data_IF_653246304900
#
_entry.id   IF_653246304900
#
_cell.length_a   1.000
_cell.length_b   1.000
_cell.length_c   1.000
_cell.angle_alpha   90.00
_cell.angle_beta   90.00
_cell.angle_gamma   90.00
#
_symmetry.space_group_name_H-M   'P 1'
#
loop_
_entity.id
_entity.type
_entity.pdbx_description
1 polymer ?
#
# COMPACT_ATOMS: atom_id res chain seq x y z
N UNK A 1 11.64 -8.73 -4.97
CA UNK A 1 10.73 -9.04 -4.65
C UNK A 1 9.47 -7.72 -4.57
N UNK A 2 7.84 -8.34 -4.82
CA UNK A 2 7.18 -7.07 -5.60
C UNK A 2 5.90 -7.57 -4.52
N UNK A 3 5.39 -6.44 -3.61
CA UNK A 3 4.58 -6.16 -2.92
C UNK A 3 3.09 -5.72 -3.33
N UNK A 4 2.42 -6.21 -3.30
CA UNK A 4 0.98 -5.62 -3.82
C UNK A 4 0.01 -4.84 -2.35
N UNK A 5 -0.16 -3.65 -2.30
CA UNK A 5 -1.32 -3.20 -1.59
C UNK A 5 -2.53 -2.92 -1.90
N UNK A 6 -3.33 -3.04 -1.46
CA UNK A 6 -5.18 -3.05 -1.71
C UNK A 6 -5.45 -2.43 -0.85
N UNK A 7 -6.53 -1.26 -0.71
CA UNK A 7 -6.87 -0.73 -0.09
C UNK A 7 -8.89 -0.97 0.36
N UNK A 8 -9.33 -2.06 0.31
CA UNK A 8 -10.78 -2.69 0.74
C UNK A 8 -11.24 -1.80 1.42
N UNK A 9 -12.68 -1.18 0.53
CA UNK A 9 -13.79 -0.36 1.34
C UNK A 9 -13.44 1.03 1.00
N UNK A 10 -12.57 1.35 0.15
CA UNK A 10 -12.18 2.91 0.21
C UNK A 10 -13.18 3.63 -0.79
N UNK A 11 -14.31 2.60 -1.19
CA UNK A 11 -15.22 3.27 -2.05
C UNK A 11 -16.48 3.85 -1.35
N UNK A 12 -16.50 2.80 -0.40
CA UNK A 12 -17.81 3.02 0.73
C UNK A 12 -17.05 4.34 1.63
N UNK A 13 -16.13 4.58 1.73
CA UNK A 13 -15.18 5.92 2.52
C UNK A 13 -15.77 7.15 1.32
N UNK A 14 -15.55 7.25 0.41
CA UNK A 14 -15.77 7.68 -0.47
C UNK A 14 -17.21 8.41 -0.49
N UNK A 15 -18.01 7.21 -0.29
CA UNK A 15 -19.59 7.39 -0.49
C UNK A 15 -19.96 7.86 0.46
N UNK A 16 -19.49 7.86 1.67
CA UNK A 16 -19.94 8.31 3.14
C UNK A 16 -19.23 9.88 3.48
N UNK A 17 -17.84 9.93 3.14
CA UNK A 17 -17.36 11.33 3.21
C UNK A 17 -16.93 12.32 2.40
N UNK A 18 -17.49 12.05 0.89
CA UNK A 18 -16.56 12.51 0.00
C UNK A 18 -15.54 12.06 -0.51
N UNK A 19 -15.33 12.06 -1.88
CA UNK A 19 -13.88 11.87 -2.54
C UNK A 19 -12.88 13.10 -2.20
N UNK A 20 -12.75 14.07 -1.76
CA UNK A 20 -12.07 14.71 -1.19
C UNK A 20 -10.86 13.83 0.48
N UNK A 21 -12.28 12.99 1.03
CA UNK A 21 -11.47 12.46 1.91
C UNK A 21 -10.36 10.76 1.90
N UNK A 22 -11.42 10.43 0.53
CA UNK A 22 -10.27 9.58 0.34
C UNK A 22 -8.93 9.75 -0.33
N UNK A 23 -9.21 10.96 -1.35
CA UNK A 23 -7.68 11.59 -2.02
C UNK A 23 -6.86 12.12 -0.83
N UNK A 24 -7.54 12.27 0.59
CA UNK A 24 -6.57 12.95 1.63
C UNK A 24 -5.90 11.66 1.81
N UNK A 25 -6.64 10.62 2.17
CA UNK A 25 -6.68 9.08 2.82
C UNK A 25 -5.30 8.50 1.70
N UNK A 26 -5.30 8.38 0.52
CA UNK A 26 -4.60 8.04 -0.10
C UNK A 26 -3.05 8.56 -0.27
N UNK A 27 -3.18 9.83 0.12
CA UNK A 27 -1.95 10.61 0.07
C UNK A 27 -1.13 10.55 1.34
N UNK A 28 -1.95 10.33 2.22
CA UNK A 28 -1.34 9.88 3.88
C UNK A 28 -0.72 8.40 4.06
N UNK A 29 -1.22 7.38 3.10
CA UNK A 29 -0.97 5.96 3.03
C UNK A 29 0.26 5.89 2.13
N UNK A 30 -0.16 6.94 0.81
CA UNK A 30 1.49 7.12 -0.13
C UNK A 30 2.74 7.40 0.87
N UNK A 31 2.33 8.41 1.96
CA UNK A 31 3.38 9.17 2.69
C UNK A 31 3.70 8.46 4.26
N UNK A 32 3.43 7.42 4.46
CA UNK A 32 3.42 6.22 5.24
C UNK A 32 4.32 5.37 4.39
N UNK A 33 4.50 5.01 3.43
CA UNK A 33 4.37 3.70 2.43
C UNK A 33 6.02 4.03 1.99
N UNK A 34 5.96 5.89 1.97
CA UNK A 34 7.38 6.38 1.66
C UNK A 34 8.14 6.39 2.41
N UNK A 35 7.44 6.85 3.89
CA UNK A 35 8.43 6.55 5.26
C UNK A 35 8.76 5.32 5.32
N UNK A 36 8.29 4.55 5.16
CA UNK A 36 8.85 2.57 5.79
C UNK A 36 9.72 2.49 4.58
N UNK A 37 9.59 2.34 3.63
CA UNK A 37 10.47 2.13 2.49
C UNK A 37 11.86 2.76 2.99
N UNK A 38 13.06 2.03 2.18
CA UNK A 38 14.58 2.43 1.62
C UNK A 38 14.10 3.34 0.26
N UNK A 39 15.27 4.15 0.27
CA UNK A 39 15.52 5.16 -0.79
C UNK A 39 16.05 4.48 -1.97
N UNK A 40 16.45 3.28 -2.16
CA UNK A 40 16.22 2.38 -3.10
C UNK A 40 15.39 1.47 -3.80
N UNK A 41 13.86 1.75 -2.84
CA UNK A 41 12.89 1.23 -2.97
C UNK A 41 11.86 1.74 -3.79
N UNK A 42 11.00 1.03 -4.97
CA UNK A 42 9.84 1.81 -5.32
C UNK A 42 9.30 1.60 -5.37
N UNK A 43 8.04 2.53 -4.59
CA UNK A 43 6.75 3.04 -4.39
C UNK A 43 5.86 3.11 -6.13
N UNK A 44 5.10 2.58 -6.22
CA UNK A 44 3.55 3.10 -7.24
C UNK A 44 2.22 2.61 -7.18
N UNK A 45 1.75 4.04 -7.11
CA UNK A 45 0.18 3.89 -7.72
C UNK A 45 -0.06 3.15 -8.54
N UNK A 46 -0.70 1.94 -8.41
CA UNK A 46 -1.14 1.14 -9.69
C UNK A 46 -2.41 1.46 -9.98
N UNK A 47 -3.35 1.55 -9.33
CA UNK A 47 -4.33 1.88 -9.27
C UNK A 47 -5.52 2.76 -8.52
N UNK A 48 -6.68 2.95 -8.34
CA UNK A 48 -7.18 4.14 -7.46
C UNK A 48 -6.41 4.09 -6.33
N UNK A 49 -6.72 2.69 -5.21
CA UNK A 49 -6.38 2.53 -4.19
C UNK A 49 -5.33 1.60 -3.73
N UNK A 50 -4.84 0.98 -5.19
CA UNK A 50 -3.94 0.25 -5.08
C UNK A 50 -2.16 0.43 -5.39
N UNK A 51 -1.96 -0.21 -4.75
CA UNK A 51 -0.16 0.56 -4.77
C UNK A 51 1.16 -1.37 -4.74
N UNK A 52 2.36 -0.58 -5.31
CA UNK A 52 2.71 -2.03 -5.78
C UNK A 52 4.48 -1.53 -5.24
N UNK A 53 5.12 -1.86 -4.13
CA UNK A 53 6.34 -1.87 -4.14
C UNK A 53 7.27 -2.85 -4.80
N UNK A 54 8.41 -2.46 -5.42
CA UNK A 54 9.62 -2.54 -6.06
C UNK A 54 10.65 -3.14 -4.67
N UNK A 55 11.26 -4.47 -4.98
CA UNK A 55 12.55 -4.20 -3.29
C UNK A 55 13.42 -5.08 -3.40
N UNK A 56 14.86 -4.96 -3.76
CA UNK A 56 16.02 -5.50 -3.60
C UNK A 56 16.00 -6.58 -2.58
N UNK A 57 15.27 -6.11 -1.56
CA UNK A 57 15.50 -6.92 0.23
C UNK A 57 14.08 -7.54 0.03
N UNK A 58 14.57 -8.87 0.70
CA UNK A 58 13.24 -9.50 1.46
C UNK A 58 13.17 -9.88 3.03
N UNK A 59 12.29 -8.60 3.58
CA UNK A 59 12.15 -9.02 4.86
C UNK A 59 10.45 -9.11 4.71
N UNK A 60 10.06 -9.60 5.80
CA UNK A 60 8.85 -10.12 6.52
C UNK A 60 8.28 -8.56 7.29
N UNK A 61 9.77 -7.96 7.89
CA UNK A 61 9.59 -6.72 8.14
C UNK A 61 9.31 -5.45 7.50
N UNK A 62 9.53 -6.10 6.55
CA UNK A 62 8.97 -4.71 5.92
C UNK A 62 7.18 -4.45 5.57
N UNK A 63 6.79 -6.04 5.44
CA UNK A 63 5.02 -5.66 4.78
C UNK A 63 4.40 -5.71 6.58
N UNK A 64 4.96 -6.03 7.89
CA UNK A 64 4.52 -5.97 8.78
C UNK A 64 4.75 -4.36 9.04
N UNK A 65 5.63 -3.88 8.97
CA UNK A 65 5.58 -1.97 9.09
C UNK A 65 4.82 -0.99 8.18
N UNK A 66 4.37 -1.51 7.25
CA UNK A 66 3.70 -1.06 6.52
C UNK A 66 2.29 -1.60 7.00
N UNK A 67 2.01 -2.35 7.48
CA UNK A 67 1.07 -3.21 7.65
C UNK A 67 0.35 -2.05 9.30
N UNK A 68 1.62 -2.09 10.16
CA UNK A 68 1.48 -1.33 11.32
C UNK A 68 1.01 -0.15 11.30
N UNK A 69 2.15 0.55 10.10
CA UNK A 69 1.97 2.69 10.22
C UNK A 69 -0.04 2.75 9.47
N UNK A 70 0.56 2.34 8.69
CA UNK A 70 -0.78 2.20 7.64
C UNK A 70 -2.36 1.92 8.83
N UNK A 71 -2.23 0.51 9.30
CA UNK A 71 -3.24 0.24 10.52
C UNK A 71 -3.59 1.31 11.24
N UNK A 72 -2.51 2.07 12.03
CA UNK A 72 -2.96 2.87 12.98
C UNK A 72 -3.35 4.47 12.43
N UNK A 73 -2.84 4.36 11.25
CA UNK A 73 -4.04 5.67 9.86
C UNK A 73 -5.40 5.27 9.94
N UNK A 74 -5.12 4.41 9.90
CA UNK A 74 -6.79 3.66 9.50
C UNK A 74 -7.82 3.70 10.28
N UNK A 75 -7.37 3.25 11.26
CA UNK A 75 -7.64 2.88 12.70
C UNK A 75 -8.20 4.16 13.43
N UNK A 76 -8.25 5.51 13.19
CA UNK A 76 -8.07 6.95 13.76
C UNK A 76 -8.38 7.56 12.84
N UNK A 77 -8.90 6.92 11.59
CA UNK A 77 -9.50 8.40 10.32
C UNK A 77 -10.58 7.40 10.15
N UNK A 78 -10.40 6.65 9.23
CA UNK A 78 -11.37 5.43 8.35
C UNK A 78 -11.26 4.23 8.46
N UNK A 79 -11.67 3.65 9.89
CA UNK A 79 -11.56 2.42 10.52
C UNK A 79 -12.03 0.90 10.22
N UNK A 80 -13.25 1.68 8.64
CA UNK A 80 -14.03 1.14 8.21
C UNK A 80 -13.12 -0.02 6.75
N UNK A 81 -12.15 1.06 6.40
CA UNK A 81 -10.97 0.21 5.31
C UNK A 81 -10.14 -0.74 5.84
N UNK A 82 -9.69 -1.50 5.33
CA UNK A 82 -8.80 -2.89 5.16
C UNK A 82 -7.79 -2.67 4.43
N UNK A 83 -6.14 -2.69 4.69
CA UNK A 83 -5.24 -2.65 4.17
C UNK A 83 -4.89 -4.43 3.90
N UNK A 84 -4.80 -4.61 3.09
CA UNK A 84 -4.19 -5.78 2.36
C UNK A 84 -2.73 -5.75 1.51
N UNK A 85 -1.85 -6.65 2.19
CA UNK A 85 -0.66 -6.79 1.27
C UNK A 85 -0.14 -7.99 1.16
N UNK A 86 0.04 -8.31 -0.22
CA UNK A 86 0.77 -9.84 -1.11
C UNK A 86 1.76 -9.42 -0.97
N UNK A 87 2.91 -10.12 -0.91
CA UNK A 87 3.74 -10.56 -1.01
C UNK A 87 4.03 -11.71 -2.40
N UNK A 88 4.46 -11.33 -3.88
CA UNK A 88 4.87 -11.99 -4.27
C UNK A 88 6.53 -12.55 -5.22
N UNK A 89 7.05 -13.45 -4.58
CA UNK A 89 8.53 -13.96 -5.06
C UNK A 89 8.41 -14.04 -6.21
N UNK A 90 8.01 -12.93 -7.38
CA UNK A 90 8.51 -13.39 -8.86
C UNK A 90 9.80 -14.27 -8.83
N UNK A 91 9.99 -15.38 -9.39
CA UNK A 91 10.97 -16.06 -9.83
C UNK A 91 10.83 -15.44 -11.43
N UNK A 92 11.19 -14.11 -11.54
CA UNK A 92 11.38 -13.97 -12.71
C UNK A 92 12.33 -14.42 -13.54
N UNK A 93 12.00 -15.53 -13.92
CA UNK A 93 12.60 -16.62 -15.35
C UNK A 93 12.06 -16.53 -16.03
N UNK A 94 12.23 -15.84 -16.67
CA UNK A 94 11.46 -16.17 -18.44
C UNK A 94 10.39 -15.31 -18.50
N UNK A 95 10.97 -14.15 -19.17
CA UNK A 95 10.34 -12.87 -20.50
C UNK A 95 11.62 -12.31 -21.02
N UNK A 96 12.35 -13.09 -22.31
CA UNK A 96 13.20 -12.31 -23.31
C UNK A 96 12.12 -12.86 -23.90
N UNK A 97 11.39 -11.99 -24.58
CA UNK A 97 10.64 -11.57 -26.07
C UNK A 97 10.57 -9.91 -26.77
#
# INVERSE_FOLDING_TARGET
>A
MIYFIDMDFMKKTNDLYGHDMGDSAIKEIASIILKVISKEDIAIRYGGDEFVIITNYSSKDLSTKITDEVFSFLNTHIPQVIIKIRNDSLNFFGFYV
#
